data_IF_920376296556
#
_entry.id   IF_920376296556
#
_cell.length_a   1.000
_cell.length_b   1.000
_cell.length_c   1.000
_cell.angle_alpha   90.00
_cell.angle_beta   90.00
_cell.angle_gamma   90.00
#
_symmetry.space_group_name_H-M   'P 1'
#
loop_
_entity.id
_entity.type
_entity.pdbx_description
1 polymer ?
2 non-polymer ?
3 water ?
#
# COMPACT_ATOMS: atom_id res chain seq x y z
N UNK A 15 25.37 15.28 -19.45
CA UNK A 15 24.12 15.51 -20.22
C UNK A 15 22.86 15.30 -19.40
N UNK A 16 21.88 14.64 -20.00
CA UNK A 16 20.60 14.37 -19.37
C UNK A 16 19.87 13.37 -20.28
N UNK A 17 19.59 12.18 -19.75
CA UNK A 17 18.92 11.13 -20.53
C UNK A 17 17.60 11.61 -21.14
N UNK A 18 17.50 11.59 -22.48
CA UNK A 18 16.32 12.02 -23.23
C UNK A 18 15.25 10.92 -23.29
N UNK A 19 14.70 10.57 -22.13
CA UNK A 19 13.70 9.53 -22.08
C UNK A 19 13.27 9.28 -20.64
N UNK A 20 12.29 8.41 -20.46
CA UNK A 20 11.79 8.10 -19.13
C UNK A 20 12.78 7.26 -18.32
N UNK A 21 12.78 7.47 -17.00
CA UNK A 21 13.69 6.75 -16.11
C UNK A 21 12.94 5.98 -15.02
N UNK A 22 13.27 4.71 -14.85
CA UNK A 22 12.68 3.91 -13.78
C UNK A 22 13.77 3.67 -12.72
N UNK A 23 13.50 4.05 -11.48
CA UNK A 23 14.46 3.79 -10.40
C UNK A 23 13.92 2.54 -9.73
N UNK A 24 14.65 1.43 -9.86
CA UNK A 24 14.25 0.14 -9.33
C UNK A 24 15.09 -0.33 -8.14
N UNK A 25 14.77 -1.52 -7.64
CA UNK A 25 15.47 -2.07 -6.50
C UNK A 25 14.45 -2.53 -5.48
N UNK A 26 14.86 -3.41 -4.56
CA UNK A 26 13.94 -3.95 -3.55
C UNK A 26 13.37 -2.88 -2.63
N UNK A 27 12.32 -3.25 -1.90
CA UNK A 27 11.67 -2.33 -0.99
C UNK A 27 12.68 -1.86 0.05
N UNK A 28 12.68 -0.55 0.31
CA UNK A 28 13.61 0.02 1.28
C UNK A 28 14.98 0.41 0.74
N UNK A 29 15.19 0.24 -0.56
CA UNK A 29 16.48 0.60 -1.18
C UNK A 29 16.61 2.09 -1.40
N UNK A 30 15.50 2.81 -1.36
CA UNK A 30 15.52 4.26 -1.54
C UNK A 30 15.09 4.78 -2.91
N UNK A 31 14.30 4.02 -3.65
CA UNK A 31 13.84 4.44 -4.97
C UNK A 31 13.16 5.80 -4.98
N UNK A 32 12.24 6.04 -4.04
CA UNK A 32 11.56 7.33 -4.02
C UNK A 32 12.51 8.52 -3.74
N UNK A 33 13.42 8.39 -2.78
CA UNK A 33 14.34 9.50 -2.50
C UNK A 33 15.23 9.80 -3.72
N UNK A 34 15.79 8.73 -4.29
CA UNK A 34 16.67 8.87 -5.45
C UNK A 34 15.87 9.32 -6.66
N UNK A 35 14.70 8.72 -6.84
CA UNK A 35 13.84 9.06 -7.96
C UNK A 35 13.45 10.54 -7.95
N UNK A 36 13.13 11.05 -6.77
CA UNK A 36 12.74 12.45 -6.68
C UNK A 36 13.92 13.38 -7.00
N UNK A 37 15.10 13.06 -6.47
CA UNK A 37 16.27 13.88 -6.73
C UNK A 37 16.61 13.86 -8.23
N UNK A 38 16.61 12.68 -8.85
CA UNK A 38 16.88 12.55 -10.29
C UNK A 38 15.89 13.42 -11.06
N UNK A 39 14.61 13.26 -10.77
CA UNK A 39 13.54 14.00 -11.43
C UNK A 39 13.74 15.51 -11.31
N UNK A 40 14.04 15.97 -10.11
CA UNK A 40 14.23 17.39 -9.92
C UNK A 40 15.42 17.88 -10.75
N UNK A 41 16.52 17.13 -10.72
CA UNK A 41 17.70 17.51 -11.45
C UNK A 41 17.46 17.57 -12.96
N UNK A 42 16.62 16.69 -13.48
CA UNK A 42 16.33 16.64 -14.92
C UNK A 42 15.14 17.49 -15.37
N UNK A 43 14.43 18.10 -14.43
CA UNK A 43 13.28 18.89 -14.83
C UNK A 43 12.15 17.99 -15.30
N UNK A 44 12.09 16.76 -14.80
CA UNK A 44 11.03 15.83 -15.16
C UNK A 44 10.16 15.64 -13.94
N UNK A 45 8.89 15.25 -14.15
CA UNK A 45 8.06 15.04 -12.98
C UNK A 45 8.35 13.65 -12.42
N UNK A 46 8.16 13.48 -11.12
CA UNK A 46 8.40 12.19 -10.49
C UNK A 46 7.07 11.54 -10.14
N UNK A 47 6.96 10.25 -10.43
CA UNK A 47 5.77 9.51 -10.09
C UNK A 47 6.16 8.38 -9.17
N UNK A 48 5.51 8.29 -8.02
CA UNK A 48 5.80 7.20 -7.10
C UNK A 48 5.02 5.97 -7.54
N UNK A 49 5.74 4.92 -7.94
CA UNK A 49 5.10 3.70 -8.40
C UNK A 49 4.09 3.10 -7.45
N UNK A 50 4.40 3.12 -6.15
CA UNK A 50 3.52 2.56 -5.11
C UNK A 50 2.07 3.04 -5.19
N UNK A 51 1.88 4.28 -5.60
CA UNK A 51 0.56 4.87 -5.68
C UNK A 51 -0.32 4.27 -6.78
N UNK A 52 0.23 3.42 -7.64
CA UNK A 52 -0.56 2.85 -8.72
C UNK A 52 -1.02 1.40 -8.52
N UNK A 53 -0.79 0.86 -7.33
CA UNK A 53 -1.20 -0.51 -7.01
C UNK A 53 -2.71 -0.56 -6.83
N UNK A 54 -3.35 -1.60 -7.38
CA UNK A 54 -4.81 -1.67 -7.19
C UNK A 54 -5.07 -2.00 -5.70
N UNK A 55 -6.28 -1.68 -5.20
CA UNK A 55 -6.67 -1.92 -3.80
C UNK A 55 -6.25 -3.28 -3.21
N UNK A 56 -6.44 -4.34 -3.98
CA UNK A 56 -6.09 -5.69 -3.56
C UNK A 56 -4.61 -5.80 -3.19
N UNK A 57 -3.74 -5.17 -3.97
CA UNK A 57 -2.29 -5.24 -3.69
C UNK A 57 -1.94 -4.53 -2.38
N UNK A 58 -2.48 -3.33 -2.18
CA UNK A 58 -2.23 -2.55 -0.98
C UNK A 58 -2.64 -3.30 0.29
N UNK A 59 -3.73 -4.04 0.22
CA UNK A 59 -4.20 -4.81 1.36
C UNK A 59 -3.13 -5.86 1.73
N UNK A 60 -2.63 -6.59 0.73
CA UNK A 60 -1.60 -7.59 0.99
C UNK A 60 -0.35 -6.96 1.57
N UNK A 61 0.09 -5.84 1.02
CA UNK A 61 1.28 -5.16 1.51
C UNK A 61 1.04 -4.68 2.93
N UNK A 62 -0.17 -4.24 3.20
CA UNK A 62 -0.56 -3.77 4.52
C UNK A 62 -0.37 -4.90 5.54
N UNK A 63 -0.67 -6.12 5.11
CA UNK A 63 -0.56 -7.29 5.97
C UNK A 63 0.85 -7.89 6.03
N UNK A 64 1.75 -7.37 5.19
CA UNK A 64 3.10 -7.89 5.19
C UNK A 64 3.17 -9.20 4.44
N UNK A 65 2.23 -9.40 3.52
CA UNK A 65 2.18 -10.61 2.70
C UNK A 65 2.76 -10.29 1.32
N UNK A 66 3.63 -11.17 0.78
CA UNK A 66 4.22 -10.93 -0.53
C UNK A 66 3.22 -10.98 -1.69
N UNK A 67 3.49 -10.20 -2.74
CA UNK A 67 2.64 -10.17 -3.93
C UNK A 67 3.08 -11.24 -4.93
N UNK A 68 2.14 -11.72 -5.73
CA UNK A 68 2.43 -12.74 -6.75
C UNK A 68 2.61 -12.05 -8.09
N UNK A 69 2.98 -12.81 -9.12
CA UNK A 69 3.15 -12.25 -10.47
C UNK A 69 1.80 -11.69 -10.92
N UNK A 70 0.73 -12.46 -10.73
CA UNK A 70 -0.60 -12.02 -11.12
C UNK A 70 -0.94 -10.68 -10.48
N UNK A 71 -0.63 -10.53 -9.18
CA UNK A 71 -0.93 -9.27 -8.48
C UNK A 71 -0.22 -8.09 -9.12
N UNK A 72 1.04 -8.30 -9.51
CA UNK A 72 1.85 -7.23 -10.10
C UNK A 72 1.52 -6.75 -11.50
N UNK A 73 1.17 -7.66 -12.40
CA UNK A 73 0.86 -7.29 -13.77
C UNK A 73 -0.07 -6.10 -13.98
N UNK A 74 -1.21 -6.04 -13.28
CA UNK A 74 -2.02 -4.85 -13.57
C UNK A 74 -1.35 -3.57 -13.09
N UNK A 75 -0.50 -3.69 -12.07
CA UNK A 75 0.23 -2.56 -11.51
C UNK A 75 1.28 -2.14 -12.54
N UNK A 76 1.99 -3.12 -13.06
CA UNK A 76 3.03 -2.88 -14.06
C UNK A 76 2.42 -2.26 -15.31
N UNK A 77 1.19 -2.66 -15.64
CA UNK A 77 0.50 -2.10 -16.80
C UNK A 77 0.30 -0.61 -16.55
N UNK A 78 -0.15 -0.26 -15.34
CA UNK A 78 -0.36 1.15 -15.04
C UNK A 78 0.98 1.89 -15.08
N UNK A 79 2.06 1.22 -14.65
CA UNK A 79 3.38 1.85 -14.69
C UNK A 79 3.75 2.08 -16.15
N UNK A 80 3.58 1.02 -16.95
CA UNK A 80 3.88 1.11 -18.37
C UNK A 80 3.16 2.26 -19.06
N UNK A 81 1.89 2.47 -18.74
CA UNK A 81 1.12 3.55 -19.36
C UNK A 81 1.71 4.94 -19.04
N UNK A 82 2.21 5.13 -17.83
CA UNK A 82 2.80 6.42 -17.45
C UNK A 82 4.11 6.64 -18.19
N UNK A 83 4.86 5.56 -18.39
CA UNK A 83 6.14 5.64 -19.08
C UNK A 83 5.97 5.90 -20.59
N UNK A 84 4.77 5.66 -21.10
CA UNK A 84 4.49 5.85 -22.52
C UNK A 84 4.18 7.29 -22.94
N UNK A 85 4.07 8.19 -21.98
CA UNK A 85 3.77 9.58 -22.31
C UNK A 85 4.84 10.16 -23.23
N UNK A 86 4.52 11.27 -23.90
CA UNK A 86 5.48 11.92 -24.79
C UNK A 86 6.68 12.42 -24.01
N UNK A 87 6.42 13.36 -23.10
CA UNK A 87 7.48 13.93 -22.28
C UNK A 87 8.02 12.91 -21.26
N UNK A 88 9.32 12.97 -20.98
CA UNK A 88 10.01 12.08 -20.05
C UNK A 88 9.49 12.15 -18.61
N UNK A 89 9.48 10.99 -17.96
CA UNK A 89 9.03 10.91 -16.58
C UNK A 89 9.96 10.01 -15.79
N UNK A 90 10.06 10.23 -14.48
CA UNK A 90 10.88 9.39 -13.62
C UNK A 90 9.93 8.63 -12.71
N UNK A 91 9.97 7.32 -12.75
CA UNK A 91 9.07 6.51 -11.92
C UNK A 91 9.78 5.51 -11.03
N UNK A 92 9.40 5.48 -9.77
CA UNK A 92 9.96 4.52 -8.83
C UNK A 92 9.14 3.23 -8.99
N UNK A 93 9.83 2.12 -9.22
CA UNK A 93 9.18 0.84 -9.40
C UNK A 93 10.23 -0.25 -9.18
N UNK A 94 9.99 -1.11 -8.18
CA UNK A 94 10.90 -2.20 -7.86
C UNK A 94 11.38 -2.98 -9.08
N UNK A 95 10.47 -3.27 -10.01
CA UNK A 95 10.79 -3.97 -11.27
C UNK A 95 11.75 -5.14 -11.08
N UNK A 96 11.44 -5.99 -10.11
CA UNK A 96 12.28 -7.12 -9.75
C UNK A 96 12.62 -8.16 -10.80
N UNK A 97 11.65 -8.60 -11.59
CA UNK A 97 11.94 -9.63 -12.59
C UNK A 97 12.25 -9.07 -13.98
N UNK A 98 12.91 -9.89 -14.79
CA UNK A 98 13.26 -9.55 -16.15
C UNK A 98 11.99 -9.33 -16.96
N UNK A 99 10.99 -10.18 -16.71
CA UNK A 99 9.70 -10.09 -17.38
C UNK A 99 9.16 -8.68 -17.25
N UNK A 100 9.10 -8.19 -16.01
CA UNK A 100 8.58 -6.87 -15.76
C UNK A 100 9.31 -5.78 -16.53
N UNK A 101 10.64 -5.80 -16.49
CA UNK A 101 11.42 -4.77 -17.17
C UNK A 101 11.29 -4.83 -18.70
N UNK A 102 11.30 -6.03 -19.28
CA UNK A 102 11.16 -6.15 -20.73
C UNK A 102 9.81 -5.57 -21.18
N UNK A 103 8.75 -5.80 -20.40
CA UNK A 103 7.44 -5.27 -20.73
C UNK A 103 7.45 -3.75 -20.67
N UNK A 104 7.97 -3.22 -19.57
CA UNK A 104 8.05 -1.78 -19.40
C UNK A 104 8.79 -1.11 -20.57
N UNK A 105 9.83 -1.78 -21.07
CA UNK A 105 10.61 -1.26 -22.20
C UNK A 105 9.76 -1.16 -23.46
N UNK A 106 8.83 -2.10 -23.63
CA UNK A 106 7.94 -2.08 -24.81
C UNK A 106 7.04 -0.85 -24.81
N UNK A 107 6.88 -0.21 -23.66
CA UNK A 107 6.03 0.98 -23.57
C UNK A 107 6.78 2.21 -24.06
N UNK A 108 8.06 2.03 -24.35
CA UNK A 108 8.91 3.11 -24.85
C UNK A 108 10.15 2.46 -25.45
N UNK A 109 9.97 1.65 -26.51
CA UNK A 109 11.04 0.93 -27.22
C UNK A 109 12.30 1.73 -27.46
N UNK A 110 13.43 1.19 -26.99
CA UNK A 110 14.71 1.85 -27.15
C UNK A 110 14.81 3.21 -26.50
N UNK A 111 13.92 3.50 -25.54
CA UNK A 111 13.96 4.79 -24.88
C UNK A 111 13.81 4.78 -23.37
N UNK A 112 13.88 3.61 -22.74
CA UNK A 112 13.74 3.54 -21.29
C UNK A 112 15.03 3.20 -20.51
N UNK A 113 15.34 4.03 -19.52
CA UNK A 113 16.53 3.83 -18.68
C UNK A 113 16.15 3.38 -17.26
N UNK A 114 16.96 2.47 -16.72
CA UNK A 114 16.75 1.94 -15.38
C UNK A 114 17.94 2.28 -14.47
N UNK A 115 17.64 2.73 -13.26
CA UNK A 115 18.66 3.03 -12.24
C UNK A 115 18.41 1.94 -11.16
N UNK A 116 19.34 1.00 -11.05
CA UNK A 116 19.26 -0.12 -10.10
C UNK A 116 19.97 0.16 -8.78
N UNK A 117 19.19 0.41 -7.73
CA UNK A 117 19.73 0.67 -6.40
C UNK A 117 19.89 -0.69 -5.75
N UNK A 118 21.08 -1.01 -5.26
CA UNK A 118 21.32 -2.31 -4.67
C UNK A 118 22.30 -2.33 -3.48
N UNK A 119 22.12 -3.36 -2.65
CA UNK A 119 22.95 -3.54 -1.48
C UNK A 119 22.61 -4.90 -0.92
N UNK A 120 23.42 -5.39 0.01
CA UNK A 120 23.19 -6.68 0.62
C UNK A 120 22.06 -6.54 1.64
N UNK A 121 21.50 -7.66 2.05
CA UNK A 121 20.42 -7.65 3.03
C UNK A 121 20.82 -6.85 4.27
N UNK A 122 22.03 -7.05 4.74
CA UNK A 122 22.51 -6.37 5.93
C UNK A 122 22.52 -4.85 5.78
N UNK A 123 23.09 -4.37 4.68
CA UNK A 123 23.16 -2.93 4.46
C UNK A 123 21.76 -2.36 4.28
N UNK A 124 20.93 -3.04 3.49
CA UNK A 124 19.57 -2.60 3.26
C UNK A 124 18.81 -2.49 4.58
N UNK A 125 18.87 -3.55 5.40
CA UNK A 125 18.17 -3.54 6.69
C UNK A 125 18.64 -2.41 7.58
N UNK A 126 19.96 -2.24 7.67
CA UNK A 126 20.53 -1.20 8.50
C UNK A 126 20.12 0.19 8.05
N UNK A 127 20.14 0.44 6.75
CA UNK A 127 19.77 1.75 6.24
C UNK A 127 18.34 2.15 6.60
N UNK A 128 17.43 1.17 6.56
CA UNK A 128 16.03 1.43 6.88
C UNK A 128 15.86 1.79 8.35
N UNK A 129 16.54 1.05 9.21
CA UNK A 129 16.47 1.30 10.64
C UNK A 129 17.11 2.64 10.95
N UNK A 130 18.24 2.91 10.29
CA UNK A 130 18.97 4.15 10.49
C UNK A 130 18.18 5.33 9.95
N UNK A 131 17.17 5.04 9.13
CA UNK A 131 16.35 6.09 8.53
C UNK A 131 14.94 6.24 9.11
N UNK A 132 14.38 5.17 9.66
CA UNK A 132 13.03 5.26 10.22
C UNK A 132 12.93 4.87 11.71
N UNK A 133 13.99 4.27 12.23
CA UNK A 133 13.96 3.85 13.62
C UNK A 133 13.32 2.48 13.72
N UNK A 134 12.93 1.92 12.58
CA UNK A 134 12.31 0.61 12.51
C UNK A 134 13.08 -0.34 11.61
N UNK A 135 12.98 -1.62 11.91
CA UNK A 135 13.61 -2.66 11.11
C UNK A 135 12.54 -3.24 10.21
N UNK A 136 12.85 -3.40 8.93
CA UNK A 136 11.90 -4.01 8.01
C UNK A 136 11.84 -5.48 8.42
N UNK A 137 10.66 -6.10 8.36
CA UNK A 137 10.60 -7.52 8.74
C UNK A 137 11.55 -8.33 7.85
N UNK A 138 12.39 -9.15 8.48
CA UNK A 138 13.38 -9.97 7.76
C UNK A 138 12.77 -10.79 6.65
N UNK A 139 11.59 -11.34 6.90
CA UNK A 139 10.92 -12.14 5.88
C UNK A 139 10.66 -11.32 4.62
N UNK A 140 10.16 -10.10 4.79
CA UNK A 140 9.88 -9.23 3.64
C UNK A 140 11.11 -8.97 2.80
N UNK A 141 12.18 -8.51 3.44
CA UNK A 141 13.43 -8.22 2.74
C UNK A 141 14.04 -9.43 2.03
N UNK A 142 14.07 -10.58 2.70
CA UNK A 142 14.64 -11.77 2.08
C UNK A 142 13.85 -12.20 0.84
N UNK A 143 12.53 -12.13 0.93
CA UNK A 143 11.69 -12.50 -0.18
C UNK A 143 11.92 -11.56 -1.37
N UNK A 144 12.12 -10.27 -1.08
CA UNK A 144 12.38 -9.27 -2.12
C UNK A 144 13.68 -9.69 -2.82
N UNK A 145 14.70 -9.94 -2.02
CA UNK A 145 16.00 -10.32 -2.54
C UNK A 145 15.99 -11.63 -3.32
N UNK A 146 15.20 -12.60 -2.89
CA UNK A 146 15.13 -13.86 -3.63
C UNK A 146 14.39 -13.63 -4.95
N UNK A 147 13.42 -12.72 -4.93
CA UNK A 147 12.65 -12.44 -6.13
C UNK A 147 13.44 -11.57 -7.12
N UNK A 148 14.34 -10.74 -6.61
CA UNK A 148 15.15 -9.88 -7.47
C UNK A 148 16.02 -10.64 -8.46
N UNK A 149 15.87 -10.28 -9.74
CA UNK A 149 16.65 -10.86 -10.80
C UNK A 149 17.55 -9.70 -11.24
N UNK A 150 18.84 -9.81 -10.94
CA UNK A 150 19.81 -8.77 -11.25
C UNK A 150 19.71 -8.24 -12.67
N UNK A 151 19.47 -6.94 -12.82
CA UNK A 151 19.34 -6.29 -14.13
C UNK A 151 20.64 -5.94 -14.83
N UNK A 152 21.75 -5.95 -14.10
CA UNK A 152 23.03 -5.59 -14.69
C UNK A 152 23.32 -6.38 -15.96
N UNK A 153 23.75 -5.66 -16.98
CA UNK A 153 24.01 -6.30 -18.25
C UNK A 153 22.92 -5.90 -19.23
N UNK A 154 21.68 -5.82 -18.73
CA UNK A 154 20.55 -5.42 -19.56
C UNK A 154 20.81 -4.02 -20.10
N UNK A 155 20.14 -3.67 -21.19
CA UNK A 155 20.32 -2.38 -21.83
C UNK A 155 19.96 -1.16 -21.01
N UNK A 156 20.65 -0.05 -21.28
CA UNK A 156 20.43 1.23 -20.62
C UNK A 156 20.13 1.11 -19.13
N UNK A 157 20.99 0.40 -18.42
CA UNK A 157 20.84 0.17 -16.98
C UNK A 157 22.07 0.68 -16.21
N UNK A 158 21.82 1.53 -15.22
CA UNK A 158 22.87 2.08 -14.37
C UNK A 158 22.66 1.51 -12.97
N UNK A 159 23.69 0.85 -12.45
CA UNK A 159 23.62 0.25 -11.11
C UNK A 159 24.38 1.11 -10.12
N UNK A 160 23.79 1.31 -8.94
CA UNK A 160 24.44 2.13 -7.91
C UNK A 160 24.28 1.45 -6.56
N UNK A 161 25.39 1.27 -5.84
CA UNK A 161 25.36 0.64 -4.53
C UNK A 161 24.86 1.68 -3.53
N UNK A 162 24.07 1.25 -2.55
CA UNK A 162 23.51 2.19 -1.59
C UNK A 162 24.32 2.43 -0.31
N UNK A 163 25.43 1.72 -0.15
CA UNK A 163 26.25 1.88 1.05
C UNK A 163 27.11 3.14 0.98
N UNK A 164 26.49 4.25 0.63
CA UNK A 164 27.16 5.55 0.52
C UNK A 164 26.14 6.68 0.70
N UNK A 165 26.61 7.92 0.91
CA UNK A 165 25.69 9.04 1.08
C UNK A 165 24.69 9.19 -0.06
N UNK A 166 23.46 9.56 0.30
CA UNK A 166 22.40 9.75 -0.69
C UNK A 166 22.81 10.70 -1.81
N UNK A 167 23.50 11.78 -1.45
CA UNK A 167 23.94 12.76 -2.45
C UNK A 167 24.90 12.14 -3.45
N UNK A 168 25.66 11.13 -3.00
CA UNK A 168 26.61 10.44 -3.86
C UNK A 168 25.87 9.47 -4.75
N UNK A 169 24.85 8.81 -4.19
CA UNK A 169 24.07 7.86 -4.97
C UNK A 169 23.40 8.58 -6.14
N UNK A 170 22.91 9.78 -5.89
CA UNK A 170 22.24 10.56 -6.93
C UNK A 170 23.22 11.05 -8.00
N UNK A 171 24.35 11.62 -7.55
CA UNK A 171 25.36 12.11 -8.48
C UNK A 171 25.81 10.99 -9.39
N UNK A 172 26.01 9.80 -8.82
CA UNK A 172 26.44 8.65 -9.63
C UNK A 172 25.36 8.16 -10.60
N UNK A 173 24.10 8.17 -10.15
CA UNK A 173 23.00 7.71 -11.02
C UNK A 173 22.91 8.67 -12.21
N UNK A 174 23.03 9.97 -11.95
CA UNK A 174 22.96 10.98 -12.99
C UNK A 174 24.13 10.87 -13.95
N UNK A 175 25.31 10.54 -13.43
CA UNK A 175 26.48 10.41 -14.29
C UNK A 175 26.27 9.20 -15.18
N UNK A 176 25.73 8.13 -14.61
CA UNK A 176 25.47 6.94 -15.40
C UNK A 176 24.45 7.24 -16.50
N UNK A 177 23.44 8.04 -16.16
CA UNK A 177 22.41 8.41 -17.12
C UNK A 177 22.99 9.32 -18.19
N UNK A 178 23.93 10.18 -17.80
CA UNK A 178 24.57 11.09 -18.73
C UNK A 178 25.36 10.30 -19.77
N UNK A 179 25.94 9.18 -19.37
CA UNK A 179 26.69 8.35 -20.29
C UNK A 179 25.74 7.71 -21.27
N UNK A 180 24.59 7.24 -20.78
CA UNK A 180 23.60 6.62 -21.64
C UNK A 180 23.10 7.65 -22.64
N UNK A 181 22.98 8.90 -22.19
CA UNK A 181 22.55 9.98 -23.06
C UNK A 181 23.60 10.15 -24.16
N UNK A 182 24.87 10.20 -23.74
CA UNK A 182 25.99 10.34 -24.67
C UNK A 182 25.92 9.32 -25.79
N UNK A 183 25.62 8.07 -25.43
CA UNK A 183 25.53 7.00 -26.40
C UNK A 183 24.37 7.21 -27.38
N UNK A 184 23.27 7.77 -26.89
CA UNK A 184 22.12 8.04 -27.75
C UNK A 184 22.47 9.14 -28.75
N UNK A 185 23.04 10.23 -28.25
CA UNK A 185 23.43 11.35 -29.10
C UNK A 185 24.48 10.90 -30.13
N UNK A 186 25.00 9.68 -29.96
CA UNK A 186 26.00 9.18 -30.89
C UNK A 186 25.35 8.36 -31.99
N UNK A 187 24.53 7.39 -31.61
CA UNK A 187 23.85 6.56 -32.60
C UNK A 187 22.90 7.44 -33.42
N UNK A 188 22.35 8.47 -32.79
CA UNK A 188 21.44 9.39 -33.46
C UNK A 188 22.15 10.25 -34.52
N UNK A 189 23.47 10.30 -34.42
CA UNK A 189 24.27 11.07 -35.37
C UNK A 189 25.40 10.19 -35.92
N UNK A 190 25.09 8.90 -36.11
CA UNK A 190 26.06 7.93 -36.61
C UNK A 190 27.51 8.30 -36.23
N UNK B 15 -33.14 -6.29 8.20
CA UNK B 15 -33.34 -4.81 8.37
C UNK B 15 -32.01 -4.09 8.25
N UNK B 16 -31.87 -3.28 7.20
CA UNK B 16 -30.66 -2.53 6.94
C UNK B 16 -30.47 -1.34 7.87
N UNK B 17 -29.24 -1.10 8.27
CA UNK B 17 -28.90 0.04 9.12
C UNK B 17 -28.94 1.25 8.18
N UNK B 18 -29.79 2.26 8.49
CA UNK B 18 -29.96 3.48 7.68
C UNK B 18 -28.82 4.47 7.83
N UNK B 19 -27.65 4.13 7.30
CA UNK B 19 -26.50 5.01 7.40
C UNK B 19 -25.25 4.30 6.94
N UNK B 20 -24.11 5.00 7.01
CA UNK B 20 -22.85 4.41 6.60
C UNK B 20 -22.26 3.46 7.64
N UNK B 21 -21.50 2.49 7.16
CA UNK B 21 -20.91 1.48 8.04
C UNK B 21 -19.40 1.31 7.82
N UNK B 22 -18.64 1.37 8.92
CA UNK B 22 -17.21 1.16 8.83
C UNK B 22 -16.90 -0.23 9.42
N UNK B 23 -16.23 -1.09 8.66
CA UNK B 23 -15.84 -2.42 9.17
C UNK B 23 -14.39 -2.22 9.60
N UNK B 24 -14.15 -2.22 10.92
CA UNK B 24 -12.82 -2.00 11.51
C UNK B 24 -12.17 -3.25 12.05
N UNK B 25 -10.97 -3.08 12.62
CA UNK B 25 -10.23 -4.22 13.16
C UNK B 25 -8.83 -4.21 12.57
N UNK B 26 -7.87 -4.86 13.24
CA UNK B 26 -6.48 -4.89 12.77
C UNK B 26 -6.29 -5.50 11.40
N UNK B 27 -5.09 -5.32 10.85
CA UNK B 27 -4.74 -5.86 9.54
C UNK B 27 -4.89 -7.38 9.55
N UNK B 28 -5.50 -7.92 8.50
CA UNK B 28 -5.71 -9.35 8.41
C UNK B 28 -6.92 -9.92 9.13
N UNK B 29 -7.73 -9.06 9.73
CA UNK B 29 -8.92 -9.49 10.46
C UNK B 29 -10.07 -9.85 9.51
N UNK B 30 -9.93 -9.45 8.24
CA UNK B 30 -10.93 -9.75 7.23
C UNK B 30 -11.92 -8.63 6.96
N UNK B 31 -11.54 -7.38 7.22
CA UNK B 31 -12.45 -6.26 6.99
C UNK B 31 -13.00 -6.17 5.58
N UNK B 32 -12.16 -6.39 4.57
CA UNK B 32 -12.65 -6.30 3.20
C UNK B 32 -13.65 -7.40 2.84
N UNK B 33 -13.37 -8.65 3.25
CA UNK B 33 -14.28 -9.77 2.97
C UNK B 33 -15.66 -9.51 3.60
N UNK B 34 -15.66 -9.11 4.87
CA UNK B 34 -16.88 -8.84 5.60
C UNK B 34 -17.55 -7.58 5.07
N UNK B 35 -16.73 -6.57 4.80
CA UNK B 35 -17.25 -5.32 4.27
C UNK B 35 -17.97 -5.51 2.95
N UNK B 36 -17.42 -6.34 2.09
CA UNK B 36 -18.06 -6.55 0.79
C UNK B 36 -19.36 -7.34 0.96
N UNK B 37 -19.37 -8.31 1.86
CA UNK B 37 -20.57 -9.12 2.08
C UNK B 37 -21.68 -8.23 2.63
N UNK B 38 -21.38 -7.42 3.64
CA UNK B 38 -22.37 -6.53 4.22
C UNK B 38 -22.90 -5.54 3.16
N UNK B 39 -21.99 -4.96 2.38
CA UNK B 39 -22.38 -4.02 1.32
C UNK B 39 -23.37 -4.67 0.34
N UNK B 40 -23.06 -5.89 -0.08
CA UNK B 40 -23.94 -6.59 -1.00
C UNK B 40 -25.31 -6.80 -0.38
N UNK B 41 -25.31 -7.32 0.85
CA UNK B 41 -26.55 -7.59 1.57
C UNK B 41 -27.43 -6.35 1.72
N UNK B 42 -26.83 -5.19 1.91
CA UNK B 42 -27.58 -3.95 2.09
C UNK B 42 -27.83 -3.18 0.79
N UNK B 43 -27.22 -3.61 -0.29
CA UNK B 43 -27.40 -2.89 -1.54
C UNK B 43 -26.64 -1.56 -1.49
N UNK B 44 -25.59 -1.51 -0.67
CA UNK B 44 -24.78 -0.30 -0.55
C UNK B 44 -23.46 -0.57 -1.26
N UNK B 45 -22.78 0.50 -1.69
CA UNK B 45 -21.49 0.28 -2.37
C UNK B 45 -20.40 0.08 -1.30
N UNK B 46 -19.37 -0.67 -1.65
CA UNK B 46 -18.27 -0.93 -0.73
C UNK B 46 -17.01 -0.18 -1.16
N UNK B 47 -16.35 0.44 -0.19
CA UNK B 47 -15.12 1.16 -0.46
C UNK B 47 -13.98 0.50 0.33
N UNK B 48 -12.94 0.11 -0.39
CA UNK B 48 -11.76 -0.48 0.24
C UNK B 48 -10.96 0.69 0.80
N UNK B 49 -10.95 0.84 2.13
CA UNK B 49 -10.22 1.93 2.75
C UNK B 49 -8.75 2.05 2.36
N UNK B 50 -8.08 0.91 2.21
CA UNK B 50 -6.67 0.89 1.85
C UNK B 50 -6.35 1.66 0.58
N UNK B 51 -7.31 1.73 -0.33
CA UNK B 51 -7.09 2.41 -1.59
C UNK B 51 -6.99 3.95 -1.45
N UNK B 52 -7.28 4.48 -0.26
CA UNK B 52 -7.23 5.92 -0.07
C UNK B 52 -5.99 6.47 0.66
N UNK B 53 -5.01 5.61 0.88
CA UNK B 53 -3.75 6.01 1.54
C UNK B 53 -2.90 6.83 0.58
N UNK B 54 -2.33 7.94 1.05
CA UNK B 54 -1.49 8.72 0.13
C UNK B 54 -0.23 7.90 -0.18
N UNK B 55 0.48 8.23 -1.28
CA UNK B 55 1.70 7.54 -1.69
C UNK B 55 2.69 7.21 -0.58
N UNK B 56 2.97 8.20 0.27
CA UNK B 56 3.90 8.04 1.39
C UNK B 56 3.51 6.90 2.34
N UNK B 57 2.21 6.72 2.55
CA UNK B 57 1.73 5.66 3.44
C UNK B 57 1.98 4.27 2.84
N UNK B 58 1.62 4.11 1.57
CA UNK B 58 1.78 2.86 0.85
C UNK B 58 3.23 2.36 0.82
N UNK B 59 4.16 3.30 0.68
CA UNK B 59 5.58 2.96 0.66
C UNK B 59 5.97 2.34 2.02
N UNK B 60 5.53 2.96 3.12
CA UNK B 60 5.84 2.42 4.44
C UNK B 60 5.26 1.01 4.65
N UNK B 61 4.01 0.82 4.26
CA UNK B 61 3.37 -0.49 4.40
C UNK B 61 4.08 -1.52 3.54
N UNK B 62 4.52 -1.09 2.37
CA UNK B 62 5.24 -1.96 1.45
C UNK B 62 6.53 -2.43 2.12
N UNK B 63 7.10 -1.59 2.98
CA UNK B 63 8.33 -1.91 3.68
C UNK B 63 8.09 -2.65 4.99
N UNK B 64 6.83 -2.79 5.39
CA UNK B 64 6.54 -3.47 6.63
C UNK B 64 6.85 -2.56 7.82
N UNK B 65 6.80 -1.25 7.57
CA UNK B 65 7.05 -0.25 8.60
C UNK B 65 5.70 0.29 9.11
N UNK B 66 5.52 0.41 10.43
CA UNK B 66 4.24 0.93 10.93
C UNK B 66 4.01 2.41 10.59
N UNK B 67 2.74 2.79 10.51
CA UNK B 67 2.37 4.17 10.22
C UNK B 67 2.24 4.93 11.52
N UNK B 68 2.45 6.24 11.49
CA UNK B 68 2.32 7.08 12.67
C UNK B 68 0.95 7.74 12.64
N UNK B 69 0.62 8.46 13.69
CA UNK B 69 -0.65 9.18 13.77
C UNK B 69 -0.68 10.23 12.67
N UNK B 70 0.45 10.90 12.43
CA UNK B 70 0.53 11.91 11.38
C UNK B 70 0.23 11.28 10.02
N UNK B 71 0.82 10.10 9.75
CA UNK B 71 0.60 9.42 8.47
C UNK B 71 -0.87 9.12 8.21
N UNK B 72 -1.57 8.67 9.24
CA UNK B 72 -2.96 8.27 9.13
C UNK B 72 -4.00 9.37 8.95
N UNK B 73 -3.82 10.52 9.58
CA UNK B 73 -4.85 11.53 9.44
C UNK B 73 -5.25 11.96 8.04
N UNK B 74 -4.29 12.05 7.10
CA UNK B 74 -4.70 12.46 5.74
C UNK B 74 -5.64 11.39 5.15
N UNK B 75 -5.32 10.14 5.48
CA UNK B 75 -6.07 8.97 5.05
C UNK B 75 -7.46 8.96 5.70
N UNK B 76 -7.47 9.24 7.00
CA UNK B 76 -8.73 9.25 7.76
C UNK B 76 -9.64 10.37 7.25
N UNK B 77 -9.04 11.49 6.82
CA UNK B 77 -9.81 12.59 6.28
C UNK B 77 -10.48 12.12 5.01
N UNK B 78 -9.75 11.40 4.16
CA UNK B 78 -10.32 10.89 2.93
C UNK B 78 -11.42 9.87 3.23
N UNK B 79 -11.24 9.09 4.29
CA UNK B 79 -12.26 8.10 4.67
C UNK B 79 -13.51 8.87 5.12
N UNK B 80 -13.30 9.88 5.97
CA UNK B 80 -14.40 10.69 6.44
C UNK B 80 -15.20 11.31 5.31
N UNK B 81 -14.50 11.82 4.29
CA UNK B 81 -15.19 12.45 3.17
C UNK B 81 -16.12 11.48 2.43
N UNK B 82 -15.70 10.22 2.30
CA UNK B 82 -16.53 9.22 1.64
C UNK B 82 -17.72 8.86 2.51
N UNK B 83 -17.52 8.88 3.83
CA UNK B 83 -18.59 8.52 4.76
C UNK B 83 -19.65 9.62 4.83
N UNK B 84 -19.25 10.83 4.43
CA UNK B 84 -20.14 11.99 4.47
C UNK B 84 -21.19 12.07 3.37
N UNK B 85 -21.01 11.30 2.31
CA UNK B 85 -21.97 11.31 1.20
C UNK B 85 -23.38 11.07 1.74
N UNK B 86 -24.39 11.54 1.00
CA UNK B 86 -25.78 11.36 1.43
C UNK B 86 -26.22 9.91 1.41
N UNK B 87 -25.80 9.16 0.40
CA UNK B 87 -26.16 7.75 0.32
C UNK B 87 -25.20 6.93 1.17
N UNK B 88 -25.71 5.90 1.85
CA UNK B 88 -24.90 5.03 2.71
C UNK B 88 -23.85 4.24 1.97
N UNK B 89 -22.67 4.13 2.58
CA UNK B 89 -21.59 3.35 2.00
C UNK B 89 -20.99 2.47 3.10
N UNK B 90 -20.35 1.38 2.70
CA UNK B 90 -19.69 0.51 3.66
C UNK B 90 -18.21 0.69 3.36
N UNK B 91 -17.42 1.05 4.36
CA UNK B 91 -15.99 1.25 4.16
C UNK B 91 -15.14 0.46 5.13
N UNK B 92 -14.13 -0.22 4.61
CA UNK B 92 -13.21 -0.96 5.44
C UNK B 92 -12.12 0.02 5.89
N UNK B 93 -11.91 0.09 7.19
CA UNK B 93 -10.91 0.97 7.76
C UNK B 93 -10.58 0.46 9.16
N UNK B 94 -9.29 0.17 9.40
CA UNK B 94 -8.86 -0.35 10.70
C UNK B 94 -9.39 0.48 11.86
N UNK B 95 -9.34 1.80 11.74
CA UNK B 95 -9.86 2.70 12.77
C UNK B 95 -9.47 2.30 14.18
N UNK B 96 -8.18 2.01 14.36
CA UNK B 96 -7.66 1.54 15.63
C UNK B 96 -7.80 2.40 16.88
N UNK B 97 -7.69 3.72 16.74
CA UNK B 97 -7.80 4.58 17.92
C UNK B 97 -9.17 5.23 18.05
N UNK B 98 -9.53 5.61 19.27
CA UNK B 98 -10.81 6.26 19.51
C UNK B 98 -10.81 7.63 18.82
N UNK B 99 -9.64 8.27 18.80
CA UNK B 99 -9.47 9.57 18.13
C UNK B 99 -9.98 9.44 16.69
N UNK B 100 -9.52 8.40 16.01
CA UNK B 100 -9.92 8.20 14.64
C UNK B 100 -11.43 8.00 14.49
N UNK B 101 -12.00 7.11 15.30
CA UNK B 101 -13.43 6.83 15.21
C UNK B 101 -14.29 8.05 15.54
N UNK B 102 -13.93 8.79 16.59
CA UNK B 102 -14.69 9.99 16.95
C UNK B 102 -14.70 11.01 15.80
N UNK B 103 -13.58 11.14 15.11
CA UNK B 103 -13.51 12.07 13.99
C UNK B 103 -14.38 11.59 12.85
N UNK B 104 -14.30 10.30 12.54
CA UNK B 104 -15.13 9.72 11.49
C UNK B 104 -16.63 9.89 11.78
N UNK B 105 -17.02 9.80 13.05
CA UNK B 105 -18.42 9.98 13.44
C UNK B 105 -18.86 11.41 13.12
N UNK B 106 -17.96 12.36 13.25
CA UNK B 106 -18.27 13.76 12.94
C UNK B 106 -18.63 13.96 11.48
N UNK B 107 -18.17 13.07 10.61
CA UNK B 107 -18.47 13.19 9.18
C UNK B 107 -19.91 12.78 8.92
N UNK B 108 -20.50 12.06 9.85
CA UNK B 108 -21.88 11.61 9.75
C UNK B 108 -22.47 11.60 11.17
N UNK B 109 -22.75 12.80 11.72
CA UNK B 109 -23.30 13.02 13.06
C UNK B 109 -24.42 12.05 13.45
N UNK B 110 -24.15 11.23 14.45
CA UNK B 110 -25.13 10.25 14.93
C UNK B 110 -25.69 9.34 13.84
N UNK B 111 -24.89 9.07 12.80
CA UNK B 111 -25.37 8.21 11.74
C UNK B 111 -24.34 7.19 11.27
N UNK B 112 -23.29 6.98 12.05
CA UNK B 112 -22.24 6.04 11.66
C UNK B 112 -22.19 4.77 12.51
N UNK B 113 -22.11 3.62 11.86
CA UNK B 113 -22.03 2.34 12.56
C UNK B 113 -20.69 1.67 12.30
N UNK B 114 -20.17 1.00 13.33
CA UNK B 114 -18.91 0.28 13.22
C UNK B 114 -19.12 -1.21 13.47
N UNK B 115 -18.45 -2.03 12.67
CA UNK B 115 -18.47 -3.49 12.84
C UNK B 115 -17.00 -3.79 13.20
N UNK B 116 -16.78 -4.17 14.46
CA UNK B 116 -15.45 -4.48 14.97
C UNK B 116 -15.13 -5.97 14.90
N UNK B 117 -14.26 -6.34 13.95
CA UNK B 117 -13.83 -7.72 13.78
C UNK B 117 -12.63 -7.88 14.70
N UNK B 118 -12.66 -8.89 15.58
CA UNK B 118 -11.57 -9.09 16.52
C UNK B 118 -11.26 -10.56 16.86
N UNK B 119 -10.04 -10.77 17.34
CA UNK B 119 -9.58 -12.09 17.72
C UNK B 119 -8.19 -11.96 18.31
N UNK B 120 -7.71 -13.01 18.97
CA UNK B 120 -6.40 -12.99 19.59
C UNK B 120 -5.33 -13.04 18.53
N UNK B 121 -4.11 -12.66 18.90
CA UNK B 121 -3.00 -12.69 17.97
C UNK B 121 -2.85 -14.03 17.27
N UNK B 122 -2.90 -15.13 18.03
CA UNK B 122 -2.75 -16.45 17.41
C UNK B 122 -3.89 -16.80 16.46
N UNK B 123 -5.12 -16.43 16.79
CA UNK B 123 -6.24 -16.73 15.90
C UNK B 123 -6.09 -15.89 14.63
N UNK B 124 -5.77 -14.61 14.81
CA UNK B 124 -5.57 -13.73 13.67
C UNK B 124 -4.46 -14.26 12.76
N UNK B 125 -3.32 -14.59 13.37
CA UNK B 125 -2.18 -15.12 12.60
C UNK B 125 -2.53 -16.39 11.82
N UNK B 126 -3.15 -17.36 12.50
CA UNK B 126 -3.50 -18.61 11.83
C UNK B 126 -4.51 -18.39 10.72
N UNK B 127 -5.47 -17.51 10.94
CA UNK B 127 -6.48 -17.22 9.92
C UNK B 127 -5.80 -16.77 8.62
N UNK B 128 -4.83 -15.87 8.75
CA UNK B 128 -4.12 -15.35 7.59
C UNK B 128 -3.31 -16.41 6.85
N UNK B 129 -2.65 -17.27 7.61
CA UNK B 129 -1.85 -18.34 7.01
C UNK B 129 -2.79 -19.31 6.31
N UNK B 130 -3.87 -19.65 7.00
CA UNK B 130 -4.89 -20.56 6.50
C UNK B 130 -5.48 -20.00 5.22
N UNK B 131 -5.50 -18.67 5.11
CA UNK B 131 -6.09 -18.02 3.95
C UNK B 131 -5.13 -17.70 2.80
N UNK B 132 -3.88 -17.35 3.11
CA UNK B 132 -2.93 -16.99 2.05
C UNK B 132 -1.71 -17.88 1.94
N UNK B 133 -1.56 -18.82 2.87
CA UNK B 133 -0.41 -19.69 2.84
C UNK B 133 0.80 -18.98 3.42
N UNK B 134 0.59 -17.73 3.85
CA UNK B 134 1.66 -16.94 4.44
C UNK B 134 1.32 -16.46 5.85
N UNK B 135 2.36 -16.28 6.65
CA UNK B 135 2.18 -15.77 7.99
C UNK B 135 2.45 -14.27 7.93
N UNK B 136 1.62 -13.48 8.58
CA UNK B 136 1.84 -12.04 8.62
C UNK B 136 3.06 -11.90 9.54
N UNK B 137 3.95 -10.96 9.26
CA UNK B 137 5.10 -10.84 10.17
C UNK B 137 4.58 -10.55 11.58
N UNK B 138 5.08 -11.29 12.56
CA UNK B 138 4.66 -11.15 13.96
C UNK B 138 4.71 -9.72 14.48
N UNK B 139 5.78 -9.00 14.14
CA UNK B 139 5.93 -7.62 14.58
C UNK B 139 4.77 -6.73 14.06
N UNK B 140 4.34 -6.96 12.82
CA UNK B 140 3.22 -6.16 12.27
C UNK B 140 1.95 -6.39 13.08
N UNK B 141 1.61 -7.66 13.28
CA UNK B 141 0.42 -8.03 14.03
C UNK B 141 0.45 -7.53 15.48
N UNK B 142 1.62 -7.61 16.12
CA UNK B 142 1.74 -7.16 17.50
C UNK B 142 1.54 -5.65 17.62
N UNK B 143 2.14 -4.90 16.69
CA UNK B 143 2.00 -3.46 16.71
C UNK B 143 0.54 -3.04 16.47
N UNK B 144 -0.16 -3.76 15.61
CA UNK B 144 -1.57 -3.46 15.32
C UNK B 144 -2.36 -3.60 16.63
N UNK B 145 -2.24 -4.77 17.23
CA UNK B 145 -2.92 -5.08 18.48
C UNK B 145 -2.53 -4.14 19.61
N UNK B 146 -1.28 -3.69 19.61
CA UNK B 146 -0.82 -2.76 20.63
C UNK B 146 -1.46 -1.39 20.40
N UNK B 147 -1.68 -1.07 19.13
CA UNK B 147 -2.28 0.21 18.77
C UNK B 147 -3.79 0.18 18.95
N UNK B 148 -4.39 -0.98 18.73
CA UNK B 148 -5.83 -1.11 18.88
C UNK B 148 -6.39 -0.70 20.24
N UNK B 149 -7.31 0.26 20.20
CA UNK B 149 -7.99 0.72 21.39
C UNK B 149 -9.39 0.15 21.23
N UNK B 150 -9.72 -0.86 22.05
CA UNK B 150 -11.01 -1.54 21.97
C UNK B 150 -12.19 -0.58 21.90
N UNK B 151 -13.03 -0.72 20.86
CA UNK B 151 -14.21 0.14 20.68
C UNK B 151 -15.47 -0.28 21.41
N UNK B 152 -15.48 -1.49 21.96
CA UNK B 152 -16.68 -1.95 22.67
C UNK B 152 -17.15 -0.93 23.69
N UNK B 153 -18.44 -0.64 23.68
CA UNK B 153 -18.95 0.33 24.63
C UNK B 153 -19.18 1.68 23.98
N UNK B 154 -18.60 1.88 22.80
CA UNK B 154 -18.79 3.13 22.08
C UNK B 154 -20.12 3.00 21.35
N UNK B 155 -20.70 4.13 20.95
CA UNK B 155 -21.99 4.10 20.27
C UNK B 155 -22.04 3.35 18.94
N UNK B 156 -23.23 2.84 18.64
CA UNK B 156 -23.49 2.11 17.40
C UNK B 156 -22.32 1.26 16.91
N UNK B 157 -21.83 0.38 17.80
CA UNK B 157 -20.70 -0.50 17.49
C UNK B 157 -21.07 -1.97 17.72
N UNK B 158 -20.93 -2.78 16.67
CA UNK B 158 -21.21 -4.21 16.73
C UNK B 158 -19.89 -4.99 16.69
N UNK B 159 -19.65 -5.80 17.71
CA UNK B 159 -18.42 -6.59 17.81
C UNK B 159 -18.66 -8.01 17.34
N UNK B 160 -17.70 -8.59 16.63
CA UNK B 160 -17.83 -9.97 16.14
C UNK B 160 -16.48 -10.68 16.16
N UNK B 161 -16.43 -11.82 16.85
CA UNK B 161 -15.20 -12.59 16.94
C UNK B 161 -14.98 -13.31 15.62
N UNK B 162 -13.73 -13.42 15.17
CA UNK B 162 -13.42 -14.06 13.90
C UNK B 162 -13.15 -15.56 13.90
N UNK B 163 -13.06 -16.17 15.10
CA UNK B 163 -12.81 -17.61 15.20
C UNK B 163 -14.06 -18.43 14.84
N UNK B 164 -14.66 -18.12 13.69
CA UNK B 164 -15.85 -18.81 13.19
C UNK B 164 -15.97 -18.61 11.68
N UNK B 165 -16.83 -19.39 11.01
CA UNK B 165 -16.97 -19.25 9.55
C UNK B 165 -17.34 -17.85 9.11
N UNK B 166 -16.80 -17.45 7.96
CA UNK B 166 -17.05 -16.12 7.39
C UNK B 166 -18.54 -15.83 7.26
N UNK B 167 -19.30 -16.82 6.79
CA UNK B 167 -20.74 -16.64 6.61
C UNK B 167 -21.46 -16.35 7.93
N UNK B 168 -20.88 -16.83 9.04
CA UNK B 168 -21.45 -16.62 10.36
C UNK B 168 -21.06 -15.24 10.85
N UNK B 169 -19.85 -14.82 10.51
CA UNK B 169 -19.35 -13.52 10.90
C UNK B 169 -20.25 -12.45 10.27
N UNK B 170 -20.55 -12.63 8.99
CA UNK B 170 -21.41 -11.71 8.25
C UNK B 170 -22.84 -11.66 8.80
N UNK B 171 -23.43 -12.84 9.04
CA UNK B 171 -24.80 -12.93 9.55
C UNK B 171 -24.89 -12.22 10.89
N UNK B 172 -23.89 -12.44 11.74
CA UNK B 172 -23.87 -11.81 13.05
C UNK B 172 -23.66 -10.28 12.95
N UNK B 173 -22.84 -9.84 12.00
CA UNK B 173 -22.61 -8.41 11.84
C UNK B 173 -23.92 -7.74 11.43
N UNK B 174 -24.62 -8.35 10.48
CA UNK B 174 -25.88 -7.84 9.97
C UNK B 174 -26.98 -7.89 11.05
N UNK B 175 -26.95 -8.91 11.90
CA UNK B 175 -27.95 -9.01 12.96
C UNK B 175 -27.70 -7.85 13.92
N UNK B 176 -26.43 -7.59 14.19
CA UNK B 176 -26.10 -6.49 15.09
C UNK B 176 -26.48 -5.14 14.49
N UNK B 177 -26.32 -5.00 13.17
CA UNK B 177 -26.66 -3.74 12.50
C UNK B 177 -28.17 -3.59 12.45
N UNK B 178 -28.89 -4.71 12.37
CA UNK B 178 -30.34 -4.67 12.33
C UNK B 178 -30.85 -4.16 13.68
N UNK B 179 -30.14 -4.51 14.75
CA UNK B 179 -30.53 -4.05 16.09
C UNK B 179 -30.33 -2.54 16.19
N UNK B 180 -29.21 -2.06 15.65
CA UNK B 180 -28.93 -0.63 15.69
C UNK B 180 -29.99 0.11 14.89
N UNK B 181 -30.38 -0.45 13.76
CA UNK B 181 -31.40 0.14 12.90
C UNK B 181 -32.74 0.23 13.66
N UNK B 182 -33.09 -0.87 14.32
CA UNK B 182 -34.33 -0.96 15.08
C UNK B 182 -34.37 0.14 16.14
N UNK B 183 -33.25 0.36 16.81
CA UNK B 183 -33.15 1.39 17.85
C UNK B 183 -33.34 2.80 17.28
N UNK B 184 -32.86 3.02 16.07
CA UNK B 184 -33.01 4.33 15.43
C UNK B 184 -34.48 4.50 15.04
N UNK B 185 -35.05 3.43 14.49
CA UNK B 185 -36.45 3.44 14.08
C UNK B 185 -37.35 3.70 15.29
N UNK B 186 -36.78 3.55 16.48
CA UNK B 186 -37.54 3.78 17.71
C UNK B 186 -37.36 5.22 18.17
N UNK B 187 -36.13 5.64 18.38
CA UNK B 187 -35.86 6.99 18.81
C UNK B 187 -36.52 7.98 17.85
N UNK B 188 -36.75 7.53 16.61
CA UNK B 188 -37.34 8.34 15.54
C UNK B 188 -38.88 8.45 15.52
N UNK B 189 -39.58 7.44 16.01
CA UNK B 189 -41.04 7.46 15.97
C UNK B 189 -41.74 7.52 17.33
X LIG C 1 11.86 2.48 -1.33
X LIG C 1 11.23 3.94 -1.80
X LIG C 1 12.62 1.71 -2.55
X LIG C 1 12.93 2.83 -0.24
X LIG C 1 10.76 1.43 -0.80
X LIG D 1 -8.06 -7.12 6.24
X LIG D 1 -6.54 -6.51 5.92
X LIG D 1 -8.72 -6.45 7.56
X LIG D 1 -8.94 -6.75 4.99
X LIG D 1 -8.05 -8.71 6.51
#
# INVERSE_FOLDING_TARGET
XVXSIEYKSEAAAVRRFPGSIVVMGVSGSGKSSVGEAIAEACGYPFIEGDALHPPENIRKMSEGIPLTDDDRWPWLAAIGERLASREPVVVSCSALKRSYRDKLRESAPGGLAFVFLHGSESVLAERMHHRTGHFMPSSLLQTQLETLEDPRGEVRTVAVDVAQPLAEIVREALAGLARLAENLYFQSHHHHHHWSHPQFEK
XVXSIEYKSEAAAVRRFPGSIVVMGVSGSGKSSVGEAIAEACGYPFIEGDALHPPENIRKMSEGIPLTDDDRWPWLAAIGERLASREPVVVSCSALKRSYRDKLRESAPGGLAFVFLHGSESVLAERMHHRTGHFMPSSLLQTQLETLEDPRGEVRTVAVDVAQPLAEIVREALAGLARLAENLYFQSHHHHHHWSHPQFEK
PO4 P O1 O2 O3 O4
PO4 P O1 O2 O3 O4
#
